data_IF_688867443928
#
_entry.id   IF_688867443928
#
_cell.length_a   1.000
_cell.length_b   1.000
_cell.length_c   1.000
_cell.angle_alpha   90.00
_cell.angle_beta   90.00
_cell.angle_gamma   90.00
#
_symmetry.space_group_name_H-M   'P 1'
#
loop_
_entity.id
_entity.type
_entity.pdbx_description
1 polymer ?
#
# COMPACT_ATOMS: atom_id res chain seq x y z
N UNK A 1 14.68 41.20 52.26
CA UNK A 1 14.26 42.40 51.03
C UNK A 1 13.26 41.47 50.55
N UNK A 2 12.34 42.18 50.29
CA UNK A 2 11.20 41.63 49.18
C UNK A 2 11.59 41.53 47.80
N UNK A 3 11.65 40.16 47.45
CA UNK A 3 11.93 39.46 45.68
C UNK A 3 11.88 40.17 44.89
N UNK A 4 12.74 40.80 43.49
CA UNK A 4 12.14 41.73 42.50
C UNK A 4 11.11 40.89 41.91
N UNK A 5 10.21 41.52 41.23
CA UNK A 5 9.37 41.51 40.40
C UNK A 5 9.56 39.93 39.40
N UNK A 6 10.84 39.99 38.76
CA UNK A 6 11.50 39.43 37.99
C UNK A 6 11.39 38.36 38.94
N UNK A 7 12.67 37.96 39.71
CA UNK A 7 12.46 37.43 40.69
C UNK A 7 11.37 35.89 41.47
N UNK A 8 10.17 37.01 41.37
CA UNK A 8 8.90 35.74 41.89
C UNK A 8 8.29 35.44 40.57
N UNK A 9 8.13 36.13 39.04
CA UNK A 9 7.70 35.82 38.18
C UNK A 9 8.03 34.61 37.59
N UNK A 10 9.86 34.41 37.90
CA UNK A 10 10.31 33.29 37.22
C UNK A 10 10.11 32.29 38.25
N UNK A 11 9.99 32.53 39.27
CA UNK A 11 10.00 31.23 40.44
C UNK A 11 8.36 30.76 40.36
N UNK A 12 7.46 31.52 40.09
CA UNK A 12 5.83 30.81 39.79
C UNK A 12 6.39 30.05 38.49
N UNK A 13 6.84 30.86 37.35
CA UNK A 13 6.62 29.50 35.94
C UNK A 13 7.85 28.51 36.15
N UNK A 14 9.00 28.61 37.26
CA UNK A 14 9.42 27.09 37.62
C UNK A 14 8.70 26.38 38.57
N UNK A 15 7.82 26.61 39.33
CA UNK A 15 7.03 25.86 39.99
C UNK A 15 5.67 25.29 39.38
N UNK A 16 5.51 26.24 38.37
CA UNK A 16 4.46 25.72 37.44
C UNK A 16 4.92 24.57 36.16
N UNK A 17 6.18 24.80 35.76
CA UNK A 17 6.56 23.63 34.92
C UNK A 17 7.04 22.84 35.76
N UNK A 18 7.42 22.83 37.04
CA UNK A 18 8.01 21.35 37.84
C UNK A 18 6.54 20.68 38.36
N UNK A 19 5.35 20.79 38.58
CA UNK A 19 4.06 20.74 39.18
C UNK A 19 3.60 19.97 37.71
N UNK A 20 3.53 21.21 36.49
CA UNK A 20 3.39 20.19 34.91
C UNK A 20 3.48 18.93 34.62
N UNK A 21 4.97 18.60 34.93
CA UNK A 21 5.64 18.00 34.59
C UNK A 21 5.72 16.85 35.10
N UNK A 22 5.64 16.73 36.73
CA UNK A 22 5.20 15.94 37.77
C UNK A 22 3.69 15.34 37.02
N UNK A 23 3.06 16.19 37.00
CA UNK A 23 1.51 15.67 36.71
C UNK A 23 1.62 15.46 35.28
N UNK A 24 1.68 15.56 34.23
CA UNK A 24 1.37 15.56 32.85
C UNK A 24 2.62 14.43 32.46
N UNK A 25 3.86 14.26 32.80
CA UNK A 25 4.91 13.41 32.83
C UNK A 25 5.17 11.97 33.94
N UNK A 26 4.29 12.47 34.99
CA UNK A 26 4.59 11.09 35.78
C UNK A 26 3.13 10.49 36.26
N UNK A 27 2.36 11.22 36.44
CA UNK A 27 1.37 11.05 37.53
C UNK A 27 -0.06 10.64 36.67
N UNK A 28 0.15 11.08 35.10
CA UNK A 28 -1.24 11.12 33.90
C UNK A 28 -0.85 9.62 33.79
N UNK A 29 0.94 9.67 33.05
CA UNK A 29 0.83 7.96 32.01
C UNK A 29 1.07 6.83 33.39
N UNK A 30 1.28 7.30 34.43
CA UNK A 30 1.30 6.18 35.60
C UNK A 30 -0.20 5.33 35.74
N UNK A 31 -1.36 6.35 35.50
CA UNK A 31 -2.84 6.36 36.14
C UNK A 31 -3.42 5.44 35.03
N UNK A 32 -2.79 6.35 33.68
CA UNK A 32 -2.90 5.72 32.07
C UNK A 32 -2.89 3.97 32.34
N UNK A 33 -1.68 3.95 32.45
CA UNK A 33 -0.98 2.59 32.50
C UNK A 33 -1.78 1.39 33.93
N UNK A 34 -2.36 2.31 34.92
CA UNK A 34 -3.07 1.24 35.84
C UNK A 34 -4.55 1.50 35.61
N UNK A 35 -4.87 1.64 34.94
CA UNK A 35 -6.00 1.64 33.99
C UNK A 35 -5.73 0.49 33.17
N UNK A 36 -4.92 0.66 32.58
CA UNK A 36 -4.84 -0.82 30.83
C UNK A 36 -4.57 -1.73 31.92
N UNK A 37 -4.48 -1.94 32.72
CA UNK A 37 -4.09 -2.90 33.58
C UNK A 37 -5.60 -3.97 34.14
N UNK A 38 -7.04 -2.98 33.75
CA UNK A 38 -7.88 -3.52 34.24
C UNK A 38 -8.01 -4.87 33.08
N UNK A 39 -8.97 -6.23 33.89
CA UNK A 39 -9.60 -7.31 33.27
C UNK A 39 -10.07 -6.57 31.61
N UNK A 40 -9.69 -7.28 30.37
CA UNK A 40 -10.56 -6.61 29.33
C UNK A 40 -9.77 -5.41 28.57
N UNK A 41 -8.69 -4.58 29.00
CA UNK A 41 -8.25 -3.83 28.76
C UNK A 41 -6.72 -4.08 27.86
N UNK A 42 -6.29 -5.24 29.30
CA UNK A 42 -4.87 -5.59 29.44
C UNK A 42 -4.44 -6.02 28.16
N UNK A 43 -5.17 -6.90 26.92
CA UNK A 43 -4.74 -7.49 26.22
C UNK A 43 -4.03 -6.24 24.91
N UNK A 44 -5.11 -5.51 24.92
CA UNK A 44 -5.00 -3.96 23.95
C UNK A 44 -3.95 -3.45 24.63
N UNK A 45 -3.79 -3.10 26.03
CA UNK A 45 -2.27 -2.47 26.29
C UNK A 45 -1.28 -3.07 25.93
N UNK A 46 -1.36 -4.92 25.93
CA UNK A 46 0.17 -5.27 25.65
C UNK A 46 -0.02 -5.43 24.02
N UNK A 47 -0.37 -4.84 23.52
CA UNK A 47 -0.20 -5.09 22.04
C UNK A 47 -0.90 -5.72 21.02
N UNK A 48 -2.42 -6.45 21.47
CA UNK A 48 -3.22 -7.49 21.41
C UNK A 48 -1.83 -8.40 20.19
N UNK A 49 -1.21 -9.05 21.09
CA UNK A 49 -0.58 -10.02 20.51
C UNK A 49 -1.62 -11.41 20.21
N UNK A 50 -1.20 -11.98 19.19
CA UNK A 50 -1.87 -13.78 18.56
C UNK A 50 -0.57 -14.11 18.93
N UNK A 51 -1.44 -15.61 19.44
CA UNK A 51 -0.77 -16.38 19.74
C UNK A 51 -1.02 -17.74 19.06
N UNK A 52 0.00 -18.86 18.62
CA UNK A 52 -0.01 -20.07 17.42
C UNK A 52 0.48 -21.18 18.35
N UNK A 53 0.26 -22.09 18.77
CA UNK A 53 0.79 -23.51 19.59
C UNK A 53 1.84 -22.72 20.98
N UNK A 54 1.25 -22.44 21.19
CA UNK A 54 2.19 -21.54 22.58
C UNK A 54 3.34 -20.92 22.30
N UNK A 55 2.99 -20.00 20.89
CA UNK A 55 4.55 -19.05 20.66
C UNK A 55 4.22 -17.97 19.92
N UNK A 56 4.03 -16.97 20.18
CA UNK A 56 3.38 -15.18 19.62
C UNK A 56 3.75 -15.33 18.11
N UNK A 57 3.11 -15.60 17.68
CA UNK A 57 3.32 -15.18 16.21
C UNK A 57 3.25 -14.09 15.28
N UNK A 58 1.99 -12.81 16.17
CA UNK A 58 2.13 -11.37 15.80
C UNK A 58 1.24 -10.85 16.28
N UNK A 59 0.40 -9.35 16.25
CA UNK A 59 -0.18 -8.78 16.62
C UNK A 59 -1.66 -8.80 15.60
N UNK A 60 -2.67 -8.74 16.19
CA UNK A 60 -3.85 -8.36 15.36
C UNK A 60 -3.84 -6.96 14.41
N UNK A 61 -2.82 -6.26 15.23
CA UNK A 61 -2.92 -4.55 14.81
C UNK A 61 -1.67 -4.35 13.77
N UNK A 62 -0.68 -5.84 13.33
CA UNK A 62 0.47 -5.53 12.32
C UNK A 62 0.44 -6.65 11.38
N UNK A 63 0.22 -5.57 10.02
CA UNK A 63 0.33 -6.54 8.58
C UNK A 63 1.72 -7.43 8.90
N UNK A 64 1.99 -8.63 8.09
CA UNK A 64 2.67 -8.98 7.81
C UNK A 64 2.97 -9.47 6.87
N UNK A 65 4.50 -9.69 6.00
CA UNK A 65 4.93 -10.81 4.63
C UNK A 65 4.42 -11.80 5.18
N UNK A 66 3.66 -12.37 3.73
CA UNK A 66 3.80 -14.16 3.64
C UNK A 66 3.94 -14.30 2.46
N UNK A 67 5.46 -14.17 2.25
CA UNK A 67 6.43 -14.07 1.54
C UNK A 67 7.43 -15.16 1.49
N UNK A 68 8.04 -16.19 0.48
CA UNK A 68 9.53 -17.14 0.76
C UNK A 68 10.20 -15.61 1.14
N UNK A 69 11.70 -16.56 1.85
CA UNK A 69 12.92 -16.23 1.88
C UNK A 69 13.73 -15.08 0.43
N UNK A 70 13.10 -15.52 -0.89
CA UNK A 70 13.38 -14.98 -2.36
C UNK A 70 12.15 -13.83 -2.38
N UNK A 71 11.56 -13.44 -1.32
CA UNK A 71 10.56 -12.48 -1.33
C UNK A 71 9.16 -13.08 -2.54
N UNK A 72 8.80 -14.54 -3.12
CA UNK A 72 7.48 -14.91 -3.94
C UNK A 72 6.45 -14.96 -2.78
N UNK A 73 5.62 -15.19 -3.30
CA UNK A 73 4.26 -15.04 -2.27
C UNK A 73 4.07 -16.73 -2.70
N UNK A 74 3.98 -17.06 -0.80
CA UNK A 74 3.39 -17.86 -0.89
C UNK A 74 1.46 -18.43 -1.03
N UNK A 75 1.75 -18.96 -1.77
CA UNK A 75 0.35 -19.63 -2.65
C UNK A 75 -0.71 -20.10 -1.78
N UNK A 76 -0.33 -21.26 -0.71
CA UNK A 76 -1.41 -21.02 0.31
C UNK A 76 -1.33 -20.14 1.66
N UNK A 77 -1.10 -19.02 1.52
CA UNK A 77 -1.41 -17.95 2.48
C UNK A 77 -2.02 -16.65 1.79
N UNK A 78 -3.11 -16.31 1.92
CA UNK A 78 -3.60 -15.05 1.77
C UNK A 78 -2.52 -13.65 2.08
N UNK A 79 -2.01 -12.88 0.75
CA UNK A 79 -1.69 -11.80 1.03
C UNK A 79 -1.87 -10.70 1.62
N UNK A 80 -1.04 -9.60 2.32
CA UNK A 80 -1.53 -8.63 2.85
C UNK A 80 -1.46 -7.37 1.47
N UNK A 81 -1.71 -5.93 1.97
CA UNK A 81 -1.74 -5.29 1.26
C UNK A 81 -0.02 -4.58 0.63
N UNK A 82 0.41 -4.36 -0.43
CA UNK A 82 1.64 -3.94 -0.24
C UNK A 82 2.30 -3.04 0.83
N UNK A 83 3.92 -3.22 1.53
CA UNK A 83 4.23 -2.41 2.69
C UNK A 83 5.01 -1.83 1.86
N UNK A 84 5.38 -0.68 2.49
CA UNK A 84 5.94 1.05 1.66
C UNK A 84 7.19 0.62 2.71
N UNK A 85 7.11 0.19 3.89
CA UNK A 85 8.12 0.08 5.62
C UNK A 85 8.80 -1.46 5.43
N UNK A 86 8.19 -2.36 4.39
CA UNK A 86 8.72 -3.85 4.52
C UNK A 86 8.30 -4.68 5.73
N UNK A 87 6.79 -4.45 5.88
CA UNK A 87 6.48 -4.77 7.49
C UNK A 87 7.40 -4.60 8.51
N UNK A 88 7.91 -3.95 8.54
CA UNK A 88 9.19 -3.70 9.82
C UNK A 88 8.43 -2.98 10.80
N UNK A 89 8.19 -3.70 12.38
CA UNK A 89 7.45 -3.12 13.41
C UNK A 89 8.80 -1.85 13.80
N UNK A 90 9.70 -1.69 13.12
CA UNK A 90 10.95 -0.91 13.62
C UNK A 90 10.73 0.82 12.36
N UNK A 91 9.93 0.18 11.40
CA UNK A 91 9.65 1.34 10.02
C UNK A 91 8.16 1.56 10.06
N UNK A 92 7.76 2.46 10.32
CA UNK A 92 6.71 3.03 10.35
C UNK A 92 6.38 4.42 8.68
N UNK A 93 5.85 3.89 7.48
CA UNK A 93 5.79 4.95 6.96
C UNK A 93 4.69 4.81 5.25
N UNK A 94 4.61 5.56 4.64
CA UNK A 94 3.85 5.47 3.39
C UNK A 94 5.00 5.64 2.20
N UNK A 95 4.06 5.14 1.28
CA UNK A 95 5.47 5.46 -0.21
C UNK A 95 5.70 7.34 -0.48
N UNK A 96 4.78 7.99 0.13
CA UNK A 96 4.35 9.02 -0.60
C UNK A 96 4.46 9.70 -2.14
N UNK A 97 4.11 8.87 -3.00
CA UNK A 97 4.24 9.12 -4.03
C UNK A 97 2.94 9.92 -4.36
N UNK A 98 2.83 10.56 -5.17
CA UNK A 98 1.95 11.57 -5.24
C UNK A 98 1.60 11.46 -6.46
N UNK A 99 0.16 11.33 -7.25
CA UNK A 99 -0.97 10.72 -8.22
C UNK A 99 -0.34 11.17 -9.62
N UNK A 100 0.91 12.30 -9.64
CA UNK A 100 1.70 13.02 -11.20
C UNK A 100 2.46 12.37 -11.33
N UNK A 101 2.76 11.37 -9.99
CA UNK A 101 4.12 10.42 -10.18
C UNK A 101 3.79 9.40 -11.05
N UNK A 102 4.22 9.45 -12.64
CA UNK A 102 3.98 8.66 -13.65
C UNK A 102 4.83 8.53 -14.96
N UNK A 103 5.94 9.39 -14.34
CA UNK A 103 7.28 8.73 -15.06
C UNK A 103 8.23 8.13 -14.15
N UNK A 104 8.84 6.97 -14.69
CA UNK A 104 9.48 6.19 -13.89
C UNK A 104 11.27 7.07 -14.20
N UNK A 105 11.91 7.09 -13.30
CA UNK A 105 13.35 7.61 -12.95
C UNK A 105 14.34 6.61 -13.07
N UNK A 106 15.62 6.73 -13.30
CA UNK A 106 16.89 5.71 -12.99
C UNK A 106 16.71 5.03 -12.04
N UNK A 107 16.38 5.35 -11.10
CA UNK A 107 16.56 5.32 -9.61
C UNK A 107 15.12 4.43 -8.98
N UNK A 108 14.08 4.81 -9.10
CA UNK A 108 12.48 3.49 -9.02
C UNK A 108 11.84 4.25 -9.80
N UNK A 109 10.38 3.25 -9.84
CA UNK A 109 9.52 3.33 -10.54
C UNK A 109 8.51 4.02 -10.08
N UNK A 110 7.58 4.87 -10.71
CA UNK A 110 6.64 5.63 -10.57
C UNK A 110 5.73 5.02 -9.90
N UNK A 111 4.76 5.89 -9.02
CA UNK A 111 3.34 5.53 -8.35
C UNK A 111 2.77 4.53 -9.97
N UNK A 112 2.54 5.02 -11.03
CA UNK A 112 1.67 4.52 -11.84
C UNK A 112 2.27 2.69 -12.18
N UNK A 113 3.82 3.14 -12.42
CA UNK A 113 4.27 2.02 -13.15
C UNK A 113 4.11 0.71 -11.92
N UNK A 114 4.87 1.49 -10.69
CA UNK A 114 4.17 0.20 -9.75
C UNK A 114 2.68 -0.11 -8.98
N UNK A 115 1.91 0.64 -9.58
CA UNK A 115 0.70 -0.42 -9.58
C UNK A 115 0.30 -1.25 -10.57
N UNK A 116 1.17 -0.65 -11.87
CA UNK A 116 0.81 -1.65 -13.03
C UNK A 116 1.35 -3.07 -12.77
N UNK A 117 2.73 -2.85 -12.55
CA UNK A 117 3.36 -4.44 -12.32
C UNK A 117 2.81 -5.34 -11.08
N UNK A 118 2.47 -4.64 -9.75
CA UNK A 118 1.61 -5.32 -9.01
C UNK A 118 -0.03 -5.79 -9.32
N UNK A 119 -0.12 -5.20 -10.34
CA UNK A 119 -1.65 -5.29 -10.93
C UNK A 119 -1.44 -6.73 -11.82
N UNK A 120 -0.40 -6.44 -12.53
CA UNK A 120 -0.35 -7.84 -13.21
C UNK A 120 0.34 -9.09 -12.94
N UNK A 121 1.04 -8.53 -11.87
CA UNK A 121 1.78 -9.94 -10.80
C UNK A 121 0.41 -10.37 -10.23
N UNK A 122 -0.17 -9.28 -9.28
CA UNK A 122 -1.64 -9.94 -8.13
C UNK A 122 -2.26 -10.65 -9.72
N UNK A 123 -2.47 -10.74 -10.95
CA UNK A 123 -3.54 -10.73 -11.57
C UNK A 123 -3.01 -12.47 -12.18
N UNK A 124 -1.63 -12.61 -12.86
CA UNK A 124 -0.90 -13.99 -12.85
C UNK A 124 -0.95 -15.20 -11.32
N UNK A 125 -1.06 -14.34 -10.58
CA UNK A 125 -0.71 -15.02 -9.05
C UNK A 125 -2.14 -15.59 -9.24
N UNK A 126 -3.20 -15.32 -8.93
CA UNK A 126 -4.36 -15.46 -8.74
C UNK A 126 -5.57 -16.04 -10.63
N UNK A 127 -4.85 -15.76 -11.24
CA UNK A 127 -5.12 -16.51 -12.30
C UNK A 127 -6.41 -15.33 -12.60
N UNK A 128 -6.50 -14.18 -13.21
CA UNK A 128 -7.40 -13.05 -13.24
C UNK A 128 -6.74 -11.78 -14.02
N UNK A 129 -7.50 -11.31 -14.30
CA UNK A 129 -7.16 -10.00 -15.20
C UNK A 129 -6.32 -9.10 -14.98
N UNK A 130 -5.18 -9.08 -14.97
CA UNK A 130 -4.37 -7.90 -14.10
C UNK A 130 -4.47 -6.44 -14.85
N UNK A 131 -4.51 -6.53 -16.55
CA UNK A 131 -5.21 -5.32 -16.56
C UNK A 131 -5.41 -4.13 -16.08
N UNK A 132 -5.22 -2.88 -16.60
CA UNK A 132 -5.33 -1.61 -15.61
C UNK A 132 -5.96 -0.47 -16.88
N UNK A 133 -6.48 0.25 -17.40
CA UNK A 133 -6.34 1.51 -18.24
C UNK A 133 -5.63 2.22 -18.32
N UNK A 134 -4.27 2.56 -17.86
CA UNK A 134 -2.93 3.12 -17.71
C UNK A 134 -1.75 2.54 -17.67
N UNK A 135 -2.05 0.87 -18.03
CA UNK A 135 -1.12 0.11 -17.90
C UNK A 135 -0.43 -0.54 -19.24
N UNK A 136 0.24 -1.04 -19.78
CA UNK A 136 0.96 -1.54 -20.49
C UNK A 136 0.99 -2.91 -20.25
N UNK A 137 1.14 -3.21 -22.03
CA UNK A 137 0.72 -5.25 -21.69
C UNK A 137 2.11 -5.73 -20.88
N UNK A 138 3.47 -5.03 -20.59
CA UNK A 138 4.49 -5.23 -20.02
C UNK A 138 4.65 -4.76 -18.38
N UNK A 139 3.30 -4.18 -18.28
CA UNK A 139 3.03 -4.16 -16.49
C UNK A 139 3.65 -3.08 -16.15
N UNK A 140 4.11 -1.67 -17.11
CA UNK A 140 4.31 -0.26 -16.28
C UNK A 140 3.47 0.46 -17.17
N UNK A 141 3.78 1.77 -16.65
CA UNK A 141 2.46 3.16 -17.10
C UNK A 141 2.86 3.47 -18.59
N UNK A 142 1.72 3.22 -19.05
CA UNK A 142 1.67 3.97 -20.59
C UNK A 142 1.81 5.06 -20.49
N UNK A 143 3.08 6.08 -20.53
CA UNK A 143 2.95 7.01 -20.78
C UNK A 143 3.83 7.16 -22.10
N UNK A 144 3.72 8.97 -22.73
CA UNK A 144 4.41 9.51 -23.69
C UNK A 144 4.76 11.14 -23.23
N UNK A 145 6.12 10.73 -23.54
CA UNK A 145 6.57 12.42 -23.81
C UNK A 145 6.59 12.99 -24.60
N UNK A 146 5.57 13.54 -25.48
CA UNK A 146 5.60 15.02 -26.59
C UNK A 146 6.25 15.58 -26.62
N UNK A 147 6.66 16.15 -27.27
CA UNK A 147 7.82 17.08 -27.87
C UNK A 147 6.73 18.14 -29.12
N UNK A 148 6.98 19.30 -28.98
CA UNK A 148 7.01 19.61 -29.98
C UNK A 148 6.75 21.52 -29.85
N UNK A 149 6.06 22.40 -30.77
CA UNK A 149 5.54 23.96 -30.36
C UNK A 149 4.67 23.78 -29.42
N UNK A 150 4.32 24.38 -28.32
CA UNK A 150 3.69 25.18 -27.50
C UNK A 150 2.62 26.14 -27.62
N UNK A 151 1.27 25.86 -27.35
CA UNK A 151 0.16 26.80 -27.18
C UNK A 151 0.42 27.51 -25.84
N UNK A 152 0.58 28.54 -25.58
CA UNK A 152 -0.01 29.40 -24.25
C UNK A 152 -0.47 29.10 -23.22
N UNK A 153 -1.05 27.59 -23.29
CA UNK A 153 -1.60 26.61 -22.30
C UNK A 153 -0.61 25.63 -21.33
N UNK A 154 0.59 25.70 -22.53
CA UNK A 154 1.80 24.73 -22.01
C UNK A 154 1.32 23.41 -23.23
N UNK A 155 0.12 23.25 -23.59
CA UNK A 155 -0.11 22.27 -24.91
C UNK A 155 0.51 21.83 -26.02
N UNK A 156 1.05 20.44 -26.17
CA UNK A 156 1.65 20.91 -27.48
C UNK A 156 0.68 20.56 -28.78
N UNK A 157 0.95 21.62 -29.61
CA UNK A 157 -0.42 21.55 -30.70
C UNK A 157 0.35 21.08 -31.88
N UNK A 158 1.60 20.73 -31.96
CA UNK A 158 1.99 20.08 -33.50
C UNK A 158 3.34 19.58 -33.23
N UNK A 159 3.39 17.71 -32.57
CA UNK A 159 3.82 16.96 -32.08
C UNK A 159 4.77 16.61 -33.18
N UNK A 160 6.20 16.91 -33.24
CA UNK A 160 8.00 16.51 -33.50
C UNK A 160 8.59 15.27 -32.95
N UNK A 161 8.01 14.81 -32.08
CA UNK A 161 8.54 13.72 -31.29
C UNK A 161 7.57 13.30 -30.68
N UNK A 162 7.44 11.81 -30.00
CA UNK A 162 7.00 11.38 -29.38
C UNK A 162 7.84 9.67 -28.70
N UNK A 163 7.66 10.07 -27.33
CA UNK A 163 8.61 8.67 -27.20
C UNK A 163 7.31 8.16 -25.55
N UNK A 164 7.98 6.64 -25.69
CA UNK A 164 7.27 5.96 -24.78
C UNK A 164 8.23 6.31 -23.87
N UNK A 165 7.69 6.59 -22.37
CA UNK A 165 9.02 6.95 -21.21
C UNK A 165 9.15 5.66 -20.47
N UNK A 166 7.96 4.81 -20.01
CA UNK A 166 8.61 4.44 -19.36
C UNK A 166 8.76 2.60 -19.65
N UNK A 167 8.67 2.28 -21.13
CA UNK A 167 9.22 1.31 -22.02
C UNK A 167 10.50 1.36 -22.68
N UNK A 168 11.64 1.53 -21.97
CA UNK A 168 13.16 1.75 -22.74
C UNK A 168 13.37 0.90 -23.61
N UNK A 169 14.03 0.87 -24.72
CA UNK A 169 14.44 -0.01 -26.25
C UNK A 169 14.91 -1.44 -25.53
N UNK A 170 15.39 -1.26 -24.33
CA UNK A 170 16.75 -2.29 -23.50
C UNK A 170 15.31 -3.39 -23.16
N UNK A 171 14.17 -3.24 -22.79
CA UNK A 171 13.30 -3.95 -22.43
C UNK A 171 11.90 -4.15 -23.36
N UNK A 172 11.60 -3.15 -24.18
CA UNK A 172 10.35 -3.27 -24.81
C UNK A 172 10.59 -3.42 -26.31
N UNK A 173 10.83 -4.64 -27.42
CA UNK A 173 10.74 -4.28 -28.59
C UNK A 173 10.26 -3.37 -29.79
N UNK A 174 8.87 -2.99 -29.12
CA UNK A 174 7.98 -2.21 -29.87
C UNK A 174 7.06 -1.06 -28.74
N UNK A 175 6.80 -0.08 -29.09
CA UNK A 175 6.19 0.67 -27.87
C UNK A 175 4.78 0.37 -27.98
N UNK A 176 3.67 0.13 -26.54
CA UNK A 176 2.36 0.15 -26.95
C UNK A 176 1.28 0.99 -27.41
N UNK A 177 1.97 2.06 -28.55
CA UNK A 177 1.38 2.49 -29.39
C UNK A 177 2.55 2.65 -30.28
N UNK A 178 1.90 2.58 -31.90
CA UNK A 178 2.63 2.90 -32.50
C UNK A 178 2.93 4.33 -33.07
N UNK A 179 1.84 5.07 -33.06
CA UNK A 179 1.52 6.85 -33.16
C UNK A 179 0.97 7.62 -32.66
N UNK A 180 1.15 8.78 -32.69
CA UNK A 180 0.40 9.72 -31.35
C UNK A 180 0.49 10.43 -32.37
N UNK A 181 -0.60 11.03 -32.63
CA UNK A 181 -1.40 12.58 -34.02
C UNK A 181 -0.43 12.46 -34.64
N UNK A 182 -0.10 11.54 -35.34
CA UNK A 182 0.70 11.12 -36.82
C UNK A 182 2.45 10.78 -36.55
N UNK A 183 2.43 11.14 -35.86
CA UNK A 183 4.02 11.02 -35.23
C UNK A 183 4.34 9.45 -34.79
N UNK A 184 5.68 9.07 -35.46
CA UNK A 184 5.86 7.20 -34.69
C UNK A 184 6.25 7.91 -33.48
N UNK A 185 5.83 6.81 -32.50
CA UNK A 185 6.66 6.86 -30.97
C UNK A 185 7.48 5.86 -31.00
N UNK A 186 8.77 6.57 -30.50
CA UNK A 186 10.13 6.02 -30.09
C UNK A 186 10.09 5.13 -28.91
N UNK A 187 10.88 4.14 -28.43
CA UNK A 187 11.07 3.97 -27.26
C UNK A 187 12.42 4.71 -26.37
N UNK A 188 11.95 4.67 -25.42
CA UNK A 188 12.97 5.54 -24.23
C UNK A 188 14.56 5.31 -24.83
N UNK A 189 15.48 5.78 -24.53
CA UNK A 189 16.84 5.51 -24.07
C UNK A 189 17.60 5.91 -23.04
N UNK A 190 18.32 4.83 -22.32
CA UNK A 190 18.98 5.00 -21.21
C UNK A 190 19.91 6.23 -21.10
N UNK A 191 19.09 7.18 -20.20
CA UNK A 191 20.20 8.19 -19.40
C UNK A 191 19.39 9.65 -20.19
N UNK A 192 18.72 9.86 -21.45
CA UNK A 192 17.93 10.89 -21.74
C UNK A 192 16.89 11.21 -20.97
N UNK A 193 16.66 12.58 -20.54
CA UNK A 193 15.88 13.42 -20.03
C UNK A 193 15.11 13.94 -21.07
N UNK A 194 13.54 13.02 -20.95
CA UNK A 194 11.89 13.54 -21.40
C UNK A 194 11.75 14.02 -20.68
N UNK A 195 11.60 15.04 -19.88
CA UNK A 195 10.73 15.94 -18.64
C UNK A 195 10.77 17.72 -19.81
N UNK A 196 11.35 17.37 -20.61
CA UNK A 196 11.18 18.72 -21.28
C UNK A 196 9.58 18.77 -22.65
N UNK A 197 9.44 17.06 -22.52
CA UNK A 197 7.89 17.18 -23.54
C UNK A 197 6.76 16.94 -22.32
N UNK A 198 5.64 17.38 -23.23
CA UNK A 198 3.92 16.78 -22.56
C UNK A 198 4.19 15.58 -22.24
N UNK A 199 3.68 15.18 -20.74
CA UNK A 199 3.68 14.18 -20.53
C UNK A 199 2.64 13.84 -20.34
N UNK A 200 2.21 12.46 -21.24
CA UNK A 200 0.48 12.16 -21.14
C UNK A 200 0.52 10.70 -20.83
N UNK A 201 -0.47 10.77 -19.84
CA UNK A 201 -0.78 9.24 -20.13
C UNK A 201 -1.65 9.21 -21.16
N UNK A 202 -1.31 7.71 -21.26
CA UNK A 202 -2.59 6.76 -22.87
C UNK A 202 -3.44 6.16 -21.96
N UNK A 203 -4.82 6.42 -21.76
CA UNK A 203 -5.82 5.29 -21.48
C UNK A 203 -5.69 4.03 -22.74
N UNK A 204 -5.49 2.78 -22.38
CA UNK A 204 -5.72 1.47 -22.83
C UNK A 204 -7.38 1.30 -22.75
N UNK A 205 -7.33 -0.38 -23.37
CA UNK A 205 -8.81 -0.52 -23.47
C UNK A 205 -9.22 -1.73 -22.39
N UNK A 206 -8.58 -1.72 -21.58
CA UNK A 206 -9.08 -2.31 -20.12
C UNK A 206 -9.87 -1.87 -19.33
N UNK A 207 -11.14 -2.59 -18.66
CA UNK A 207 -11.95 -2.02 -17.86
C UNK A 207 -12.17 -0.88 -16.57
N UNK A 208 -12.51 0.03 -16.99
CA UNK A 208 -13.11 1.04 -16.30
C UNK A 208 -12.78 0.66 -14.82
N UNK A 209 -13.34 -0.46 -14.37
CA UNK A 209 -13.09 -1.14 -13.28
C UNK A 209 -12.24 -2.21 -13.10
N UNK A 210 -11.08 -2.18 -13.16
CA UNK A 210 -10.21 -3.59 -13.20
C UNK A 210 -10.44 -4.83 -11.97
N UNK A 211 -10.40 -5.47 -12.28
CA UNK A 211 -10.67 -7.07 -11.86
C UNK A 211 -9.87 -7.37 -10.34
N UNK A 212 -8.67 -6.60 -10.26
CA UNK A 212 -7.49 -6.46 -8.80
C UNK A 212 -7.89 -5.17 -8.19
N UNK A 213 -8.54 -5.89 -7.26
CA UNK A 213 -9.03 -4.43 -6.01
C UNK A 213 -8.09 -3.40 -6.29
N UNK A 214 -8.06 -1.91 -5.59
CA UNK A 214 -7.21 -1.02 -5.62
C UNK A 214 -6.55 -1.34 -4.40
N UNK A 215 -7.16 -1.78 -3.19
CA UNK A 215 -5.92 -1.99 -1.76
C UNK A 215 -4.90 -3.79 -2.34
N UNK A 216 -5.27 -3.95 -3.19
CA UNK A 216 -3.87 -4.71 -3.49
C UNK A 216 -2.71 -4.42 -4.08
N UNK A 217 -2.76 -3.33 -4.79
CA UNK A 217 -1.69 -2.27 -5.85
C UNK A 217 -1.82 -1.73 -5.01
N UNK A 218 -2.46 -0.66 -4.14
CA UNK A 218 -1.98 0.59 -3.22
C UNK A 218 -1.42 0.58 -1.97
N UNK A 219 0.19 0.87 -1.70
CA UNK A 219 0.56 0.84 -0.55
C UNK A 219 -0.32 1.14 0.93
N UNK A 220 -0.13 1.24 1.94
CA UNK A 220 -0.61 1.42 2.93
C UNK A 220 0.09 2.97 3.54
N UNK A 221 -0.69 3.53 4.46
CA UNK A 221 -0.23 4.68 4.96
C UNK A 221 0.72 4.74 6.12
N UNK A 222 0.25 3.20 6.55
CA UNK A 222 1.48 2.91 7.84
C UNK A 222 2.90 2.06 7.44
N UNK A 223 2.72 1.26 6.63
CA UNK A 223 3.60 0.29 6.09
C UNK A 223 3.35 -0.91 7.19
N UNK A 224 2.19 -1.29 7.72
CA UNK A 224 1.85 -2.13 8.88
C UNK A 224 0.48 -2.83 8.77
N UNK A 225 -0.35 -2.22 7.75
CA UNK A 225 -1.50 -2.81 7.57
C UNK A 225 -2.31 -3.71 7.93
N UNK A 226 -2.58 -4.56 8.69
CA UNK A 226 -3.10 -5.93 9.12
C UNK A 226 -4.39 -6.23 8.35
N UNK A 227 -4.67 -5.52 7.47
CA UNK A 227 -6.19 -5.46 6.87
C UNK A 227 -6.04 -5.48 5.48
N UNK A 228 -7.20 -6.06 4.76
CA UNK A 228 -7.46 -6.06 2.87
C UNK A 228 -8.94 -5.97 2.50
N UNK A 229 -9.48 -5.24 1.93
CA UNK A 229 -10.95 -5.33 1.21
C UNK A 229 -11.67 -6.80 1.73
N UNK A 230 -12.96 -6.96 1.52
CA UNK A 230 -13.25 -8.07 1.36
C UNK A 230 -12.59 -9.04 0.02
N UNK A 231 -13.10 -7.88 -1.28
CA UNK A 231 -13.10 -8.25 -2.15
C UNK A 231 -11.93 -8.79 -2.85
N UNK A 232 -10.11 -8.41 -2.59
CA UNK A 232 -9.72 -8.56 -2.61
C UNK A 232 -9.06 -10.18 -1.80
N UNK A 233 -9.66 -10.36 -0.67
CA UNK A 233 -9.55 -11.75 0.01
C UNK A 233 -10.14 -12.57 -0.85
N UNK A 234 -11.38 -12.61 -1.44
CA UNK A 234 -11.86 -12.89 -2.27
C UNK A 234 -11.70 -13.57 -3.57
N UNK A 235 -10.86 -12.30 -4.38
CA UNK A 235 -10.31 -13.07 -5.75
C UNK A 235 -8.80 -13.66 -5.18
N UNK A 236 -8.20 -13.77 -3.72
CA UNK A 236 -7.41 -15.06 -3.67
C UNK A 236 -7.93 -16.50 -3.03
N UNK A 237 -9.24 -16.20 -2.82
CA UNK A 237 -9.65 -17.45 -2.51
C UNK A 237 -9.70 -18.83 -3.15
N UNK A 238 -10.12 -19.00 -4.55
CA UNK A 238 -9.21 -19.75 -5.22
C UNK A 238 -8.04 -20.53 -5.57
N UNK A 239 -7.17 -19.27 -5.17
CA UNK A 239 -5.64 -19.85 -5.68
C UNK A 239 -5.49 -20.34 -4.02
N UNK A 240 -5.64 -19.98 -2.92
CA UNK A 240 -5.43 -20.22 -1.57
C UNK A 240 -5.99 -21.74 -1.74
N UNK A 241 -7.45 -21.99 -1.66
CA UNK A 241 -7.89 -23.56 -2.25
C UNK A 241 -7.51 -24.35 -2.65
N UNK A 242 -6.93 -23.98 -4.10
CA UNK A 242 -6.60 -25.07 -5.00
C UNK A 242 -4.85 -25.24 -4.18
N UNK A 243 -3.81 -24.53 -3.70
CA UNK A 243 -2.95 -24.49 -3.24
C UNK A 243 -2.68 -25.20 -2.05
N UNK A 244 -4.02 -26.04 -1.12
CA UNK A 244 -4.24 -25.94 0.06
C UNK A 244 -4.78 -27.50 0.26
N UNK A 245 -5.42 -27.72 -1.11
CA UNK A 245 -5.98 -29.03 -1.29
C UNK A 245 -7.68 -28.88 -0.63
N UNK A 246 -7.82 -27.46 -0.35
CA UNK A 246 -9.41 -27.33 0.02
C UNK A 246 -10.67 -26.72 -0.76
N UNK A 247 -11.86 -27.30 -0.21
CA UNK A 247 -12.90 -26.32 -0.72
C UNK A 247 -12.97 -25.21 -1.03
N UNK A 248 -13.17 -24.16 -2.36
CA UNK A 248 -13.37 -22.88 -2.71
C UNK A 248 -14.56 -22.47 -1.63
N UNK A 249 -15.38 -23.03 -1.40
CA UNK A 249 -16.78 -22.17 -0.34
C UNK A 249 -16.59 -22.35 0.42
N UNK A 250 -15.51 -23.25 1.38
CA UNK A 250 -15.06 -23.48 2.40
C UNK A 250 -13.97 -22.09 2.99
N UNK A 251 -13.19 -21.92 1.91
CA UNK A 251 -12.45 -20.84 1.70
C UNK A 251 -12.87 -19.56 2.26
N UNK A 252 -13.81 -19.44 0.89
CA UNK A 252 -15.13 -18.20 1.09
C UNK A 252 -15.62 -18.02 2.32
N UNK A 253 -16.06 -19.18 3.10
CA UNK A 253 -16.91 -19.05 3.94
C UNK A 253 -16.06 -18.35 5.32
N UNK A 254 -14.60 -18.95 5.65
CA UNK A 254 -13.82 -18.54 6.31
C UNK A 254 -13.59 -17.07 6.21
N UNK A 255 -13.34 -16.50 4.89
CA UNK A 255 -13.50 -15.09 4.59
C UNK A 255 -14.27 -14.19 4.99
N UNK A 256 -15.57 -14.49 5.02
CA UNK A 256 -16.78 -14.23 5.37
C UNK A 256 -16.85 -13.96 6.73
N UNK A 257 -16.58 -15.12 7.83
CA UNK A 257 -16.32 -15.64 9.05
C UNK A 257 -15.82 -14.65 9.76
N UNK A 258 -14.42 -13.99 8.94
CA UNK A 258 -13.16 -13.24 9.45
C UNK A 258 -13.66 -11.66 8.87
N UNK A 259 -14.33 -11.35 8.41
CA UNK A 259 -14.64 -10.42 7.54
C UNK A 259 -15.78 -8.66 8.96
N UNK A 260 -14.90 -8.26 9.21
CA UNK A 260 -15.25 -7.26 10.08
C UNK A 260 -15.93 -5.93 9.39
N UNK A 261 -16.99 -5.90 9.73
CA UNK A 261 -18.41 -4.72 9.57
C UNK A 261 -17.82 -3.09 9.94
N UNK A 262 -18.53 -2.61 9.37
CA UNK A 262 -17.91 -0.96 9.25
C UNK A 262 -18.36 -0.78 11.14
N UNK A 263 -17.37 0.11 12.06
CA UNK A 263 -17.44 0.08 13.02
C UNK A 263 -19.00 1.21 12.95
N UNK A 264 -19.80 0.65 14.17
CA UNK A 264 -20.94 1.20 14.37
C UNK A 264 -21.65 1.26 13.24
N UNK A 265 -21.56 0.34 12.05
CA UNK A 265 -22.10 0.15 11.31
C UNK A 265 -21.96 1.70 10.05
N UNK A 266 -21.23 2.63 10.08
CA UNK A 266 -21.08 3.96 9.14
C UNK A 266 -19.86 4.22 9.20
N UNK A 267 -18.77 3.84 10.06
CA UNK A 267 -17.42 4.51 10.48
C UNK A 267 -16.57 3.18 9.78
N UNK A 268 -15.78 3.81 8.66
CA UNK A 268 -14.57 3.14 7.70
C UNK A 268 -15.27 2.16 6.65
N UNK A 269 -14.87 1.53 6.29
CA UNK A 269 -14.63 -0.06 5.62
C UNK A 269 -15.01 -1.02 5.69
N UNK A 270 -15.27 -2.19 5.56
CA UNK A 270 -15.38 -3.99 5.74
C UNK A 270 -14.44 -4.05 5.45
N UNK A 271 -13.25 -4.82 6.55
CA UNK A 271 -12.19 -5.02 6.29
C UNK A 271 -11.87 -6.67 6.64
N UNK A 272 -10.87 -7.42 6.35
CA UNK A 272 -10.64 -8.71 6.60
C UNK A 272 -9.13 -8.72 7.44
N UNK A 273 -8.37 -9.04 8.18
CA UNK A 273 -7.87 -9.15 9.11
C UNK A 273 -6.75 -10.35 8.69
N UNK A 274 -5.88 -10.24 7.91
CA UNK A 274 -5.00 -11.27 7.35
C UNK A 274 -3.98 -11.96 8.11
N UNK A 275 -3.70 -11.60 9.02
CA UNK A 275 -3.05 -12.60 10.19
C UNK A 275 -3.80 -13.78 10.67
N UNK A 276 -4.79 -12.80 11.37
CA UNK A 276 -6.26 -13.86 12.10
C UNK A 276 -6.83 -15.03 10.79
N UNK A 277 -6.95 -14.44 9.55
CA UNK A 277 -7.17 -15.73 8.71
C UNK A 277 -6.86 -16.23 8.34
N UNK A 278 -5.31 -16.59 8.39
CA UNK A 278 -4.47 -17.30 7.60
C UNK A 278 -4.27 -17.99 8.83
N UNK A 279 -4.41 -17.65 10.35
CA UNK A 279 -3.83 -18.49 11.36
C UNK A 279 -5.56 -19.72 11.21
N UNK A 280 -6.77 -19.14 10.99
CA UNK A 280 -7.67 -20.06 11.07
C UNK A 280 -8.19 -20.97 9.89
N UNK A 281 -7.30 -20.14 8.86
CA UNK A 281 -7.22 -21.20 7.80
C UNK A 281 -6.09 -22.90 8.00
N UNK A 282 -5.05 -22.46 8.80
CA UNK A 282 -3.98 -23.17 9.27
C UNK A 282 -4.52 -24.41 10.16
N UNK A 283 -5.71 -23.61 10.70
CA UNK A 283 -6.64 -24.64 11.82
C UNK A 283 -7.76 -25.51 10.69
N UNK A 284 -8.09 -25.26 9.68
CA UNK A 284 -8.78 -26.00 9.15
C UNK A 284 -8.37 -27.09 8.17
N UNK A 285 -7.02 -26.59 7.54
CA UNK A 285 -6.54 -27.94 7.05
C UNK A 285 -5.38 -28.81 8.18
N UNK A 286 -5.77 -29.24 9.44
CA UNK A 286 -5.24 -30.51 10.13
C UNK A 286 -6.45 -31.07 10.83
#
# INVERSE_FOLDING_TARGET
MKPSSIVRQHWAALRALLVLTVVLGLAYPALVWLVAQLPGLSDRAGGSLIEAGGRVVGSSLIGQSFTDADGNPLPQYFQSRPSAADYDGLSSGASNLGPESVVDTPEAASLLSTVCTRSAEIGELNGVDGSRPFCTGGGVGAVLSVLGPRAADGTVTEPTRVVSVNEPCTTTPAPFVATYEGVRVECARDGEDYSAGQIVPIRGTAPADPAVPADAVTASGSGLDPHISPEYAELQAGRVAAARGLDVDDVRRLVTEHTEGRTLGFLGEPRVNVLELNLALDRLGR
#
